data_IF_632397628789
#
_entry.id   IF_632397628789
#
_cell.length_a   1.000
_cell.length_b   1.000
_cell.length_c   1.000
_cell.angle_alpha   90.00
_cell.angle_beta   90.00
_cell.angle_gamma   90.00
#
_symmetry.space_group_name_H-M   'P 1'
#
loop_
_entity.id
_entity.type
_entity.pdbx_description
1 polymer ?
#
# COMPACT_ATOMS: atom_id res chain seq x y z
N UNK A 1 -25.94 -17.62 0.24
CA UNK A 1 -26.63 -16.99 -1.45
C UNK A 1 -25.10 -16.15 -2.20
N UNK A 2 -24.26 -17.04 -2.98
CA UNK A 2 -23.01 -16.51 -3.45
C UNK A 2 -23.38 -15.21 -4.11
N UNK A 3 -23.02 -14.59 -3.53
CA UNK A 3 -22.85 -12.87 -4.10
C UNK A 3 -21.70 -12.87 -5.47
N UNK A 4 -22.58 -13.10 -6.83
CA UNK A 4 -22.42 -12.86 -7.88
C UNK A 4 -21.75 -11.50 -7.93
N UNK A 5 -20.68 -11.42 -8.56
CA UNK A 5 -19.78 -9.87 -9.08
C UNK A 5 -20.72 -9.12 -9.71
N UNK A 6 -21.32 -8.13 -9.60
CA UNK A 6 -22.49 -7.61 -10.71
C UNK A 6 -21.55 -7.38 -11.97
N UNK A 7 -21.87 -7.44 -13.29
CA UNK A 7 -21.62 -7.48 -14.18
C UNK A 7 -21.19 -6.17 -14.85
N UNK A 8 -21.23 -5.11 -14.07
CA UNK A 8 -20.52 -3.63 -14.10
C UNK A 8 -19.62 -3.66 -13.33
N UNK A 9 -19.40 -4.34 -12.17
CA UNK A 9 -18.14 -4.44 -11.72
C UNK A 9 -16.92 -5.13 -12.16
N UNK A 10 -17.93 -6.46 -12.67
CA UNK A 10 -16.40 -7.40 -14.03
C UNK A 10 -16.38 -6.68 -14.73
N UNK A 11 -17.13 -5.52 -15.68
CA UNK A 11 -16.50 -4.71 -16.62
C UNK A 11 -15.59 -3.75 -16.00
N UNK A 12 -15.55 -2.80 -15.38
CA UNK A 12 -14.82 -2.40 -14.22
C UNK A 12 -13.23 -3.03 -14.09
N UNK A 13 -13.22 -4.64 -13.96
CA UNK A 13 -12.03 -5.12 -13.85
C UNK A 13 -11.63 -5.67 -15.12
N UNK A 14 -12.70 -5.47 -16.59
CA UNK A 14 -12.19 -6.23 -17.65
C UNK A 14 -12.09 -4.81 -18.86
N UNK A 15 -12.78 -4.01 -18.29
CA UNK A 15 -12.63 -2.59 -19.01
C UNK A 15 -11.68 -1.49 -18.99
N UNK A 16 -10.20 -1.97 -18.54
CA UNK A 16 -9.38 -0.87 -18.74
C UNK A 16 -9.38 0.20 -17.49
N UNK A 17 -10.68 0.11 -16.78
CA UNK A 17 -10.93 0.98 -15.45
C UNK A 17 -10.56 0.56 -13.99
N UNK A 18 -9.67 0.30 -13.67
CA UNK A 18 -8.88 0.19 -12.55
C UNK A 18 -9.28 1.44 -11.55
N UNK A 19 -10.33 1.16 -11.09
CA UNK A 19 -10.44 1.52 -10.33
C UNK A 19 -11.14 0.45 -8.62
N UNK A 20 -10.81 0.56 -7.90
CA UNK A 20 -10.90 -0.16 -6.46
C UNK A 20 -12.71 -0.03 -6.08
N UNK A 21 -13.10 -0.72 -5.58
CA UNK A 21 -14.51 -0.08 -5.06
C UNK A 21 -15.13 0.91 -4.78
N UNK A 22 -13.85 1.30 -3.92
CA UNK A 22 -13.99 3.10 -4.16
C UNK A 22 -14.52 4.04 -5.11
N UNK A 23 -14.03 3.88 -5.73
CA UNK A 23 -14.28 4.22 -6.80
C UNK A 23 -15.71 4.77 -7.66
N UNK A 24 -16.46 3.52 -7.79
CA UNK A 24 -18.04 3.92 -7.25
C UNK A 24 -18.49 4.69 -6.41
N UNK A 25 -17.78 4.78 -5.37
CA UNK A 25 -18.12 5.22 -3.87
C UNK A 25 -18.08 6.69 -3.78
N UNK A 26 -16.84 7.35 -4.62
CA UNK A 26 -16.35 8.67 -4.42
C UNK A 26 -16.61 9.50 -5.60
N UNK A 27 -17.90 9.29 -6.56
CA UNK A 27 -18.54 9.68 -7.68
C UNK A 27 -18.60 11.35 -7.42
N UNK A 28 -19.11 11.41 -6.25
CA UNK A 28 -19.00 13.21 -5.92
C UNK A 28 -18.50 14.04 -5.67
N UNK A 29 -17.06 13.63 -5.33
CA UNK A 29 -15.79 14.08 -5.05
C UNK A 29 -15.18 15.01 -6.45
N UNK A 30 -16.17 15.18 -7.35
CA UNK A 30 -15.62 15.69 -8.81
C UNK A 30 -15.68 17.15 -8.79
N UNK A 31 -14.55 18.02 -8.22
CA UNK A 31 -14.75 19.70 -8.45
C UNK A 31 -13.18 19.63 -8.94
N UNK A 32 -12.97 20.78 -9.54
CA UNK A 32 -12.07 21.31 -10.39
C UNK A 32 -10.89 21.81 -8.70
N UNK A 33 -9.83 20.68 -8.92
CA UNK A 33 -8.83 21.10 -7.71
C UNK A 33 -7.52 21.52 -8.55
N UNK A 34 -7.84 22.73 -8.75
CA UNK A 34 -6.77 23.95 -9.51
C UNK A 34 -5.35 23.92 -8.78
N UNK A 35 -5.76 23.84 -7.42
CA UNK A 35 -4.44 23.76 -6.22
C UNK A 35 -3.57 22.44 -6.15
N UNK A 36 -4.41 21.70 -6.32
CA UNK A 36 -3.37 20.08 -6.91
C UNK A 36 -2.82 20.16 -8.17
N UNK A 37 -3.66 20.27 -9.00
CA UNK A 37 -3.10 20.87 -10.48
C UNK A 37 -2.17 21.36 -10.46
N UNK A 38 -2.12 22.87 -10.20
CA UNK A 38 -0.50 23.83 -9.96
C UNK A 38 0.19 22.72 -9.21
N UNK A 39 0.42 22.07 -8.19
CA UNK A 39 1.34 21.42 -7.11
C UNK A 39 2.13 19.73 -8.63
N UNK A 40 1.12 19.56 -9.25
CA UNK A 40 1.52 18.81 -10.18
C UNK A 40 2.55 19.21 -11.15
N UNK A 41 2.49 20.34 -11.53
CA UNK A 41 2.64 21.05 -12.71
C UNK A 41 4.55 21.82 -12.47
N UNK A 42 4.64 21.99 -10.96
CA UNK A 42 6.39 22.65 -10.57
C UNK A 42 7.07 20.96 -10.57
N UNK A 43 6.63 19.76 -10.98
CA UNK A 43 7.60 19.14 -10.42
C UNK A 43 8.46 18.39 -11.62
N UNK A 44 9.40 17.90 -11.32
CA UNK A 44 10.62 17.54 -11.84
C UNK A 44 10.75 15.97 -11.89
N UNK A 45 10.77 15.15 -13.11
CA UNK A 45 11.47 14.19 -12.85
C UNK A 45 12.68 13.22 -13.25
N UNK A 46 13.20 12.71 -12.56
CA UNK A 46 14.68 12.16 -13.00
C UNK A 46 14.34 10.74 -14.02
N UNK A 47 14.34 10.85 -15.39
CA UNK A 47 14.05 9.88 -16.27
C UNK A 47 15.78 9.59 -16.36
N UNK A 48 16.94 9.29 -15.77
CA UNK A 48 17.88 8.92 -16.01
C UNK A 48 17.90 7.98 -15.35
N UNK A 49 16.96 7.51 -13.85
CA UNK A 49 17.17 6.63 -13.60
C UNK A 49 16.09 5.79 -13.88
N UNK A 50 16.49 4.16 -13.14
CA UNK A 50 15.32 2.97 -13.84
C UNK A 50 13.91 3.24 -13.18
N UNK A 51 13.11 3.27 -13.99
CA UNK A 51 11.85 3.06 -13.07
C UNK A 51 11.24 1.62 -12.43
N UNK A 52 10.28 1.80 -10.86
CA UNK A 52 9.62 0.44 -10.63
C UNK A 52 9.27 -0.28 -11.24
N UNK A 53 10.20 -1.59 -11.58
CA UNK A 53 9.49 -3.04 -12.25
C UNK A 53 9.06 -3.76 -11.12
N UNK A 54 8.47 -3.35 -9.66
CA UNK A 54 7.40 -3.94 -8.95
C UNK A 54 5.94 -3.71 -8.98
N UNK A 55 5.21 -4.42 -9.21
CA UNK A 55 3.96 -4.09 -9.11
C UNK A 55 2.63 -5.03 -8.35
N UNK A 56 1.91 -4.70 -8.07
CA UNK A 56 0.88 -5.34 -7.18
C UNK A 56 -0.05 -5.93 -8.27
N UNK A 57 -0.55 -7.51 -8.04
CA UNK A 57 -1.64 -8.03 -8.60
C UNK A 57 -2.40 -8.58 -7.71
N UNK A 58 -4.16 -8.15 -7.70
CA UNK A 58 -5.21 -8.39 -7.04
C UNK A 58 -5.88 -9.51 -7.58
N UNK A 59 -5.44 -10.62 -6.74
CA UNK A 59 -6.06 -12.21 -6.76
C UNK A 59 -7.24 -12.17 -6.71
N UNK A 60 -8.13 -11.43 -5.95
CA UNK A 60 -9.81 -11.02 -5.76
C UNK A 60 -9.98 -10.76 -4.49
N UNK A 61 -10.74 -10.65 -3.96
CA UNK A 61 -11.40 -10.14 -2.62
C UNK A 61 -11.82 -10.88 -1.59
N UNK A 62 -11.88 -12.37 -1.57
CA UNK A 62 -11.51 -13.38 -1.03
C UNK A 62 -10.97 -13.44 0.58
N UNK A 63 -11.39 -13.13 1.56
CA UNK A 63 -10.83 -13.43 2.39
C UNK A 63 -11.40 -14.24 3.40
N UNK A 64 -11.04 -14.63 4.72
CA UNK A 64 -11.34 -15.11 6.19
C UNK A 64 -11.24 -14.55 7.67
N UNK A 65 -10.91 -13.46 7.35
CA UNK A 65 -10.86 -12.66 8.55
C UNK A 65 -12.07 -10.87 8.00
N UNK A 66 -11.85 -10.20 9.10
CA UNK A 66 -13.40 -9.55 8.93
C UNK A 66 -12.65 -8.39 9.45
N UNK A 67 -11.66 -7.74 9.01
CA UNK A 67 -10.93 -6.45 9.75
C UNK A 67 -11.82 -5.69 9.27
N UNK A 68 -11.79 -4.40 10.08
CA UNK A 68 -12.41 -3.18 10.60
C UNK A 68 -12.76 -2.40 9.49
N UNK A 69 -10.84 -1.95 9.22
CA UNK A 69 -11.23 -1.12 8.10
C UNK A 69 -10.80 -1.45 6.84
N UNK A 70 -11.27 -2.21 6.48
CA UNK A 70 -11.13 -3.05 5.11
C UNK A 70 -11.75 -2.61 4.11
N UNK A 71 -11.36 -2.15 3.23
CA UNK A 71 -12.27 -1.56 1.92
C UNK A 71 -12.92 -2.43 0.79
N UNK A 72 -12.50 -4.01 1.19
CA UNK A 72 -13.39 -5.16 0.49
C UNK A 72 -14.20 -5.61 1.75
N UNK A 73 -14.84 -4.65 2.26
CA UNK A 73 -15.66 -5.76 3.71
C UNK A 73 -17.05 -6.56 2.85
N UNK A 74 -17.64 -5.59 2.36
CA UNK A 74 -18.43 -6.43 1.52
C UNK A 74 -18.51 -7.38 0.37
N UNK A 75 -17.18 -7.58 0.22
CA UNK A 75 -16.86 -8.73 -0.78
C UNK A 75 -15.97 -9.88 -0.34
N UNK A 76 -16.12 -9.75 1.17
CA UNK A 76 -14.73 -10.78 0.97
C UNK A 76 -14.99 -12.50 1.03
N UNK A 77 -16.70 -12.74 0.52
CA UNK A 77 -16.90 -13.65 0.15
C UNK A 77 -17.05 -14.08 -1.29
N UNK A 78 -16.20 -13.02 -2.39
CA UNK A 78 -15.97 -13.66 -3.60
C UNK A 78 -14.79 -13.88 -4.09
N UNK A 79 -15.17 -14.85 -4.79
CA UNK A 79 -13.45 -15.60 -5.37
C UNK A 79 -13.83 -15.03 -7.06
N UNK A 80 -12.29 -14.62 -7.06
CA UNK A 80 -12.34 -14.37 -8.58
C UNK A 80 -11.45 -15.95 -9.63
N UNK A 81 -12.49 -15.78 -10.55
CA UNK A 81 -11.89 -16.97 -11.42
C UNK A 81 -10.73 -16.92 -11.87
N UNK A 82 -9.72 -18.10 -11.77
CA UNK A 82 -8.41 -17.92 -12.22
C UNK A 82 -8.29 -17.72 -13.54
N UNK A 83 -8.68 -17.40 -14.45
CA UNK A 83 -8.72 -17.25 -15.62
C UNK A 83 -8.20 -15.37 -15.99
N UNK A 84 -9.13 -14.94 -14.84
CA UNK A 84 -9.30 -13.21 -14.82
C UNK A 84 -7.95 -13.23 -13.70
N UNK A 85 -7.28 -14.00 -12.89
CA UNK A 85 -5.90 -13.69 -12.42
C UNK A 85 -4.46 -13.37 -13.27
N UNK A 86 -4.99 -14.67 -13.99
CA UNK A 86 -3.94 -14.86 -15.13
C UNK A 86 -3.89 -13.61 -16.13
N UNK A 87 -5.11 -13.49 -16.45
CA UNK A 87 -4.77 -12.03 -17.71
C UNK A 87 -3.66 -10.92 -16.59
N UNK A 88 -4.47 -10.82 -15.53
CA UNK A 88 -3.96 -9.46 -14.65
C UNK A 88 -2.40 -9.57 -14.84
N UNK A 89 -1.66 -11.21 -14.53
CA UNK A 89 -0.68 -11.66 -14.50
C UNK A 89 -0.12 -11.29 -15.84
N UNK A 90 -0.72 -11.85 -16.95
CA UNK A 90 0.19 -11.25 -18.27
C UNK A 90 0.20 -10.17 -18.67
N UNK A 91 -0.78 -9.26 -17.92
CA UNK A 91 -0.87 -7.56 -18.36
C UNK A 91 0.95 -7.38 -18.09
N UNK A 92 0.76 -7.75 -16.15
CA UNK A 92 2.02 -6.93 -15.95
C UNK A 92 3.17 -7.90 -16.45
N UNK A 93 2.98 -8.66 -17.09
CA UNK A 93 4.58 -8.90 -17.26
C UNK A 93 4.81 -8.73 -19.16
N UNK A 94 3.75 -8.46 -19.84
CA UNK A 94 3.81 -7.77 -20.88
C UNK A 94 4.07 -6.24 -20.73
N UNK A 95 3.56 -5.26 -19.91
CA UNK A 95 4.34 -4.21 -19.47
C UNK A 95 5.60 -3.84 -19.07
N UNK A 96 6.47 -5.29 -18.89
CA UNK A 96 7.33 -5.60 -18.15
C UNK A 96 7.76 -5.39 -16.95
N UNK A 97 6.87 -5.88 -16.06
CA UNK A 97 7.05 -5.62 -15.28
C UNK A 97 7.87 -7.55 -14.05
N UNK A 98 8.63 -7.20 -13.29
CA UNK A 98 9.50 -8.28 -12.97
C UNK A 98 9.58 -8.66 -11.81
N UNK A 99 8.78 -7.74 -10.68
CA UNK A 99 8.96 -8.67 -9.78
C UNK A 99 6.75 -8.32 -8.81
N UNK A 100 6.20 -9.33 -8.90
CA UNK A 100 4.78 -9.18 -8.38
C UNK A 100 4.69 -9.55 -6.67
N UNK A 101 3.93 -8.50 -6.16
CA UNK A 101 3.13 -8.82 -4.95
C UNK A 101 1.38 -9.17 -5.02
N UNK A 102 1.60 -10.32 -4.75
CA UNK A 102 0.16 -10.98 -4.56
C UNK A 102 -0.79 -10.40 -3.70
N UNK A 103 -2.09 -9.99 -4.24
CA UNK A 103 -2.62 -8.87 -2.49
C UNK A 103 -4.53 -9.61 -3.31
N UNK A 104 -4.98 -8.28 -2.56
CA UNK A 104 -6.47 -8.37 -2.53
C UNK A 104 -7.08 -8.72 -1.21
N UNK A 105 -7.89 -9.34 -0.97
CA UNK A 105 -8.52 -10.05 0.48
C UNK A 105 -6.83 -10.99 1.20
N UNK A 106 -7.07 -12.19 1.22
CA UNK A 106 -6.10 -12.58 1.08
C UNK A 106 -6.02 -13.94 0.46
N UNK A 107 -4.79 -13.52 0.00
CA UNK A 107 -4.49 -14.48 -1.51
C UNK A 107 -3.84 -16.14 -1.20
N UNK A 108 -3.58 -16.19 0.03
CA UNK A 108 -3.00 -17.56 0.76
C UNK A 108 -4.29 -18.43 1.17
N UNK A 109 -5.37 -17.73 1.27
CA UNK A 109 -6.71 -18.83 1.12
C UNK A 109 -7.46 -19.15 -0.09
N UNK A 110 -6.88 -18.87 -0.84
CA UNK A 110 -7.26 -18.24 -2.32
C UNK A 110 -7.50 -20.18 -3.19
N UNK A 111 -8.63 -20.77 -3.51
CA UNK A 111 -7.98 -22.11 -3.87
C UNK A 111 -6.83 -22.42 -4.95
N UNK A 112 -6.61 -21.62 -5.71
CA UNK A 112 -5.91 -21.01 -6.39
C UNK A 112 -4.38 -20.75 -6.56
N UNK A 113 -4.42 -20.76 -5.36
CA UNK A 113 -2.75 -20.46 -4.82
C UNK A 113 -1.80 -20.70 -4.98
N UNK A 114 -1.94 -22.08 -5.20
CA UNK A 114 -0.56 -22.64 -5.83
C UNK A 114 -0.46 -22.78 -7.62
N UNK A 115 -1.28 -22.61 -7.92
CA UNK A 115 -1.83 -22.47 -9.59
C UNK A 115 -1.12 -21.14 -9.42
N UNK A 116 -1.39 -20.07 -9.32
CA UNK A 116 -1.35 -18.62 -9.15
C UNK A 116 0.73 -18.81 -9.06
N UNK A 117 1.19 -19.65 -8.11
CA UNK A 117 2.60 -19.60 -7.96
C UNK A 117 3.38 -20.07 -8.19
N UNK A 118 2.80 -21.07 -9.22
CA UNK A 118 3.36 -22.17 -10.08
C UNK A 118 3.14 -21.12 -11.57
N UNK A 119 2.25 -20.53 -11.91
CA UNK A 119 1.89 -19.50 -12.81
C UNK A 119 3.55 -18.46 -12.98
N UNK A 120 3.53 -17.84 -11.66
CA UNK A 120 4.40 -16.68 -11.50
C UNK A 120 5.75 -17.22 -11.28
N UNK A 121 6.07 -19.08 -10.94
CA UNK A 121 7.76 -18.65 -10.57
C UNK A 121 8.71 -18.94 -11.46
N UNK A 122 8.50 -19.05 -12.56
CA UNK A 122 9.50 -18.78 -13.63
C UNK A 122 9.51 -17.61 -14.94
N UNK A 123 8.38 -16.36 -13.93
CA UNK A 123 8.04 -15.42 -15.05
C UNK A 123 8.73 -13.77 -14.30
N UNK A 124 8.70 -14.69 -13.38
CA UNK A 124 8.84 -13.19 -12.34
C UNK A 124 10.46 -13.41 -11.42
N UNK A 125 11.34 -12.19 -11.01
CA UNK A 125 12.35 -12.84 -10.54
C UNK A 125 12.20 -12.60 -9.21
N UNK A 126 10.63 -11.99 -8.52
CA UNK A 126 10.66 -11.88 -7.43
C UNK A 126 9.12 -11.98 -6.84
N UNK A 127 8.76 -13.58 -5.82
CA UNK A 127 7.41 -13.13 -5.86
C UNK A 127 6.83 -13.25 -4.24
N UNK A 128 6.10 -12.00 -3.72
CA UNK A 128 5.97 -11.73 -2.47
C UNK A 128 3.86 -11.93 -2.68
N UNK A 129 3.85 -11.82 -1.30
CA UNK A 129 2.04 -11.34 -0.80
C UNK A 129 2.23 -10.78 0.47
N UNK A 130 1.23 -9.69 0.16
CA UNK A 130 0.46 -9.44 1.25
C UNK A 130 -0.34 -10.24 2.32
N UNK A 131 -0.51 -10.96 3.66
CA UNK A 131 -1.01 -11.43 4.23
C UNK A 131 -1.23 -11.31 5.33
N UNK A 132 -2.42 -11.36 5.84
CA UNK A 132 -2.37 -11.86 7.61
C UNK A 132 -1.48 -12.62 8.40
N UNK A 133 -1.00 -13.84 7.12
CA UNK A 133 -0.30 -14.82 7.98
C UNK A 133 -1.18 -15.62 8.28
N UNK A 134 -2.05 -16.19 8.95
CA UNK A 134 -3.08 -17.02 9.04
C UNK A 134 -2.49 -18.61 8.62
N UNK A 135 -2.11 -18.77 7.20
CA UNK A 135 -2.50 -20.01 6.61
C UNK A 135 -0.42 -20.35 7.08
N UNK A 136 0.19 -18.98 6.79
CA UNK A 136 1.78 -19.33 7.05
C UNK A 136 2.12 -19.68 8.53
N UNK A 137 1.03 -19.80 9.46
CA UNK A 137 1.53 -20.62 10.75
C UNK A 137 1.54 -22.05 10.45
N UNK A 138 0.79 -22.59 9.57
CA UNK A 138 1.43 -24.09 8.84
C UNK A 138 2.35 -23.84 8.46
N UNK A 139 3.90 -24.52 8.89
CA UNK A 139 4.82 -24.96 8.60
C UNK A 139 5.11 -25.67 7.00
N UNK A 140 4.20 -26.75 6.51
CA UNK A 140 4.57 -26.93 5.58
C UNK A 140 4.33 -26.72 4.08
N UNK A 141 2.90 -25.52 5.18
CA UNK A 141 2.02 -24.91 3.85
C UNK A 141 3.09 -23.59 2.97
N UNK A 142 3.67 -23.38 4.01
CA UNK A 142 4.77 -22.54 3.53
C UNK A 142 6.03 -22.81 2.95
N UNK A 143 6.39 -24.18 3.54
CA UNK A 143 7.33 -24.55 2.94
C UNK A 143 7.28 -25.25 1.30
N UNK A 144 5.75 -25.16 0.66
CA UNK A 144 5.17 -25.53 -0.28
C UNK A 144 5.49 -24.73 -1.05
N UNK A 145 4.92 -23.19 -0.78
CA UNK A 145 4.70 -21.93 -0.97
C UNK A 145 5.91 -21.24 -1.23
N UNK A 146 7.08 -21.51 -0.19
CA UNK A 146 8.39 -21.15 -0.61
C UNK A 146 9.24 -22.14 -1.85
N UNK A 147 8.95 -23.57 -2.29
CA UNK A 147 9.28 -24.12 -2.79
C UNK A 147 8.59 -23.77 -4.73
N UNK A 148 7.37 -23.33 -4.66
CA UNK A 148 6.63 -22.73 -5.52
C UNK A 148 6.93 -21.37 -5.84
N UNK A 149 8.08 -20.82 -5.47
CA UNK A 149 8.60 -19.34 -5.50
C UNK A 149 8.32 -17.96 -4.87
N UNK A 150 7.40 -18.57 -3.92
CA UNK A 150 7.29 -17.10 -2.71
C UNK A 150 8.41 -17.03 -2.17
N UNK A 151 9.05 -16.14 -2.55
CA UNK A 151 10.37 -15.45 -1.52
C UNK A 151 9.90 -14.49 -0.56
N UNK A 152 8.46 -13.71 -0.68
CA UNK A 152 9.34 -12.43 0.60
C UNK A 152 7.51 -12.66 0.86
N UNK A 153 7.26 -12.07 2.01
CA UNK A 153 5.74 -11.90 2.83
C UNK A 153 5.74 -10.21 3.41
N UNK A 154 4.77 -9.62 2.86
CA UNK A 154 4.65 -8.15 3.37
C UNK A 154 3.23 -8.93 5.23
N UNK A 155 3.80 -8.84 5.90
CA UNK A 155 2.55 -9.88 6.65
C UNK A 155 1.65 -8.12 7.81
N UNK A 156 0.72 -8.25 7.50
CA UNK A 156 -0.14 -7.84 8.22
C UNK A 156 -0.82 -7.34 9.44
N UNK A 157 0.55 -6.80 10.49
CA UNK A 157 0.76 -6.74 11.65
C UNK A 157 0.06 -5.26 12.46
N UNK A 158 -1.37 -5.60 12.59
CA UNK A 158 -2.03 -4.10 13.33
C UNK A 158 -2.42 -3.97 14.72
N UNK A 159 -1.41 -5.05 15.32
CA UNK A 159 -1.57 -4.52 17.03
C UNK A 159 -0.77 -5.45 17.61
N UNK A 160 -0.21 -4.84 18.72
CA UNK A 160 1.11 -5.44 19.56
C UNK A 160 1.04 -6.27 20.50
N UNK A 161 -0.56 -6.56 20.83
CA UNK A 161 -1.09 -7.90 21.86
C UNK A 161 -2.20 -8.73 21.19
N UNK A 162 -2.72 -9.88 21.68
CA UNK A 162 -3.82 -10.56 20.82
C UNK A 162 -4.79 -9.62 21.07
N UNK A 163 -5.59 -8.81 22.05
CA UNK A 163 -7.09 -8.01 22.61
C UNK A 163 -6.44 -7.18 21.31
N UNK A 164 -5.68 -6.40 20.89
CA UNK A 164 -6.06 -5.36 20.22
C UNK A 164 -5.69 -5.87 18.62
N UNK A 165 -4.83 -6.59 18.21
CA UNK A 165 -5.13 -7.38 16.98
C UNK A 165 -5.98 -8.13 16.71
N UNK A 166 -6.74 -9.07 17.30
CA UNK A 166 -7.81 -9.79 17.31
C UNK A 166 -8.91 -9.15 16.91
N UNK A 167 -8.88 -7.99 18.17
CA UNK A 167 -10.22 -7.14 17.92
C UNK A 167 -10.23 -5.77 16.19
N UNK A 168 -8.90 -5.88 15.65
CA UNK A 168 -9.11 -4.94 14.49
C UNK A 168 -9.27 -6.01 13.52
N UNK A 169 -8.38 -7.61 13.52
CA UNK A 169 -8.75 -8.11 12.09
C UNK A 169 -10.34 -9.28 12.60
N UNK A 170 -11.04 -9.00 13.45
CA UNK A 170 -12.45 -9.54 13.34
C UNK A 170 -12.12 -11.11 13.56
N UNK A 171 -10.85 -11.56 14.31
CA UNK A 171 -10.37 -13.34 14.48
C UNK A 171 -9.82 -13.44 15.38
N UNK A 172 -10.49 -14.28 16.52
CA UNK A 172 -9.90 -14.43 17.88
C UNK A 172 -8.75 -15.33 17.42
N UNK A 173 -7.42 -15.29 17.49
CA UNK A 173 -6.20 -16.29 17.68
C UNK A 173 -5.44 -15.51 16.85
N UNK A 174 -5.57 -14.10 15.75
CA UNK A 174 -4.94 -14.23 14.69
C UNK A 174 -4.02 -13.90 15.15
N UNK A 175 -3.57 -13.03 15.96
CA UNK A 175 -1.87 -12.39 16.80
C UNK A 175 -1.04 -13.71 16.77
N UNK A 176 -1.84 -14.87 17.29
CA UNK A 176 -0.55 -15.84 17.66
C UNK A 176 -0.37 -16.58 16.11
N UNK A 177 -1.13 -16.95 15.44
CA UNK A 177 -1.03 -17.26 14.08
C UNK A 177 -0.06 -16.17 13.12
N UNK A 178 -0.06 -15.01 13.20
CA UNK A 178 0.82 -14.57 12.28
C UNK A 178 2.23 -14.44 13.13
N UNK A 179 2.27 -13.69 14.01
CA UNK A 179 3.44 -14.61 15.07
C UNK A 179 4.28 -15.59 14.94
N UNK A 180 3.64 -16.83 14.42
CA UNK A 180 3.73 -18.04 14.34
C UNK A 180 3.95 -18.34 12.63
N UNK A 181 3.74 -17.74 11.45
CA UNK A 181 3.72 -17.37 10.31
C UNK A 181 5.23 -16.59 10.28
N UNK A 182 5.85 -15.13 10.71
CA UNK A 182 6.52 -14.38 10.74
C UNK A 182 7.80 -15.60 11.47
N UNK A 183 7.55 -16.12 12.23
CA UNK A 183 8.63 -16.97 12.97
C UNK A 183 9.00 -18.23 12.00
N UNK A 184 8.01 -18.77 11.31
CA UNK A 184 8.01 -20.56 10.43
C UNK A 184 8.99 -19.51 8.97
N UNK A 185 8.24 -18.10 8.63
CA UNK A 185 9.17 -17.52 7.12
C UNK A 185 11.02 -17.13 7.71
N UNK A 186 10.87 -16.48 8.42
CA UNK A 186 12.30 -16.35 9.02
C UNK A 186 13.02 -17.79 9.69
N UNK A 187 12.67 -18.83 10.01
CA UNK A 187 13.06 -19.87 9.65
C UNK A 187 13.37 -20.69 8.25
N UNK A 188 12.68 -20.36 7.41
CA UNK A 188 12.95 -20.52 6.34
C UNK A 188 13.95 -19.58 5.66
N UNK A 189 14.61 -18.45 6.06
CA UNK A 189 15.35 -17.48 5.32
C UNK A 189 14.24 -16.70 4.60
N UNK A 190 13.08 -16.37 4.68
CA UNK A 190 12.32 -15.86 3.95
C UNK A 190 12.57 -14.06 4.09
N UNK A 191 12.16 -13.88 2.86
CA UNK A 191 12.28 -11.75 3.54
C UNK A 191 10.74 -11.73 4.03
N UNK A 192 10.82 -11.09 5.24
CA UNK A 192 9.74 -10.64 6.18
C UNK A 192 9.58 -9.16 6.16
N UNK A 193 8.46 -8.69 5.66
CA UNK A 193 8.05 -7.12 5.96
C UNK A 193 6.93 -7.15 6.70
N UNK A 194 6.75 -5.85 7.47
CA UNK A 194 5.35 -5.77 8.60
C UNK A 194 4.84 -4.33 7.72
N UNK A 195 3.33 -4.45 8.06
CA UNK A 195 2.21 -3.55 7.18
C UNK A 195 1.24 -3.26 8.77
N UNK A 196 1.16 -2.04 9.22
CA UNK A 196 0.33 -1.75 10.25
C UNK A 196 -0.18 -0.23 10.03
N UNK A 197 -1.78 -1.03 9.86
CA UNK A 197 -2.87 0.62 9.75
C UNK A 197 -2.55 0.94 11.03
N UNK A 198 -2.17 2.10 11.29
CA UNK A 198 -2.01 3.01 12.34
C UNK A 198 -3.42 3.68 12.39
N UNK A 199 -4.33 3.54 13.45
CA UNK A 199 -5.73 4.66 13.36
C UNK A 199 -6.49 4.33 14.92
N UNK A 200 -7.44 4.82 15.07
CA UNK A 200 -7.70 5.00 16.82
C UNK A 200 -7.34 3.84 18.00
N UNK A 201 -7.70 2.31 17.66
CA UNK A 201 -7.67 1.09 17.76
C UNK A 201 -6.26 0.88 18.64
N UNK A 202 -4.94 1.28 17.68
CA UNK A 202 -3.95 0.78 18.22
C UNK A 202 -2.53 2.01 18.19
N UNK A 203 -2.79 3.44 17.77
CA UNK A 203 -1.86 4.13 17.72
C UNK A 203 -1.22 4.12 19.14
N UNK A 204 -1.93 4.06 20.21
CA UNK A 204 -1.02 3.60 21.87
C UNK A 204 -0.52 2.98 21.85
N UNK A 205 -0.44 1.85 21.41
CA UNK A 205 0.41 0.42 21.26
C UNK A 205 2.19 1.38 20.48
N UNK A 206 1.78 2.10 19.64
CA UNK A 206 2.98 2.38 18.58
C UNK A 206 4.66 2.22 19.79
N UNK A 207 4.34 3.30 20.32
CA UNK A 207 5.50 4.09 21.14
C UNK A 207 6.22 2.91 21.85
N UNK A 208 5.75 2.13 22.57
CA UNK A 208 6.37 0.72 23.13
C UNK A 208 6.22 -0.26 22.87
N UNK A 209 5.07 -0.61 23.01
CA UNK A 209 4.50 -2.15 22.80
C UNK A 209 5.17 -2.84 21.44
N UNK A 210 4.62 -1.72 20.32
CA UNK A 210 4.42 -2.34 18.74
C UNK A 210 6.08 -1.94 18.87
N UNK A 211 6.76 -0.80 18.84
CA UNK A 211 8.28 -0.82 18.50
C UNK A 211 8.78 -2.04 19.31
N UNK A 212 8.51 -2.65 20.20
CA UNK A 212 9.54 -3.83 21.23
C UNK A 212 9.00 -4.98 19.88
N UNK A 213 7.87 -5.11 19.93
CA UNK A 213 7.92 -6.55 19.01
C UNK A 213 7.96 -5.88 17.45
N UNK A 214 8.33 -4.74 16.82
CA UNK A 214 8.75 -5.02 15.87
C UNK A 214 10.63 -4.88 15.84
N UNK A 215 10.84 -5.12 16.51
CA UNK A 215 12.27 -4.69 17.10
C UNK A 215 13.14 -6.27 17.30
N UNK A 216 11.54 -6.87 18.08
CA UNK A 216 12.04 -8.22 18.32
C UNK A 216 12.18 -9.21 16.76
N UNK A 217 11.14 -8.76 16.33
CA UNK A 217 10.79 -9.80 14.55
C UNK A 217 11.92 -9.32 13.90
N UNK A 218 12.34 -8.35 13.93
CA UNK A 218 13.52 -7.65 13.10
C UNK A 218 12.98 -7.64 11.25
N UNK A 219 11.78 -7.00 10.86
CA UNK A 219 11.58 -7.40 9.17
C UNK A 219 13.00 -6.35 8.98
N UNK A 220 12.92 -6.73 7.52
CA UNK A 220 13.74 -5.72 6.72
C UNK A 220 13.00 -4.78 6.46
N UNK A 221 11.71 -4.36 6.15
CA UNK A 221 11.06 -3.21 6.41
C UNK A 221 9.41 -2.97 7.46
N UNK A 222 9.37 -1.72 7.42
CA UNK A 222 8.11 -1.77 8.41
C UNK A 222 7.39 -0.69 7.97
N UNK A 223 6.13 -1.09 7.55
CA UNK A 223 5.06 0.07 6.94
C UNK A 223 4.10 0.63 8.05
N UNK A 224 4.03 1.71 7.81
CA UNK A 224 2.97 2.35 9.02
C UNK A 224 1.78 3.01 7.87
N UNK A 225 0.82 3.00 7.90
CA UNK A 225 -0.22 3.50 7.24
C UNK A 225 -1.05 3.93 8.02
N UNK A 226 -1.25 6.02 7.92
CA UNK A 226 -2.38 6.05 8.45
C UNK A 226 -3.98 5.82 7.55
N UNK A 227 -5.10 5.19 8.38
CA UNK A 227 -5.96 4.84 7.89
C UNK A 227 -6.56 6.19 6.40
N UNK A 228 -6.83 5.09 5.57
CA UNK A 228 -7.07 6.08 4.30
C UNK A 228 -8.88 6.15 4.62
N UNK A 229 -9.40 7.28 4.35
CA UNK A 229 -10.71 7.96 4.63
C UNK A 229 -11.95 7.87 3.35
N UNK A 230 -11.16 6.93 2.31
CA UNK A 230 -12.41 6.45 1.41
C UNK A 230 -12.87 5.19 1.69
N UNK A 231 -14.33 5.89 1.56
CA UNK A 231 -15.18 5.11 1.97
C UNK A 231 -15.64 4.91 3.68
N UNK A 232 -17.27 4.78 3.31
CA UNK A 232 -18.11 5.66 4.31
C UNK A 232 -17.75 4.65 5.38
N UNK A 233 -16.85 3.90 6.19
CA UNK A 233 -17.13 3.14 7.12
C UNK A 233 -15.95 4.14 7.60
N UNK A 234 -14.89 4.46 7.12
CA UNK A 234 -13.30 5.50 7.82
C UNK A 234 -13.62 6.56 8.68
N UNK A 235 -14.67 7.17 7.51
CA UNK A 235 -15.10 8.50 8.02
C UNK A 235 -15.49 8.77 9.44
N UNK A 236 -16.55 7.94 9.91
CA UNK A 236 -16.92 8.07 11.25
C UNK A 236 -15.77 8.01 12.43
N UNK A 237 -14.61 7.69 12.16
CA UNK A 237 -13.78 7.44 13.22
C UNK A 237 -12.53 8.69 13.15
N UNK A 238 -12.67 9.97 12.07
CA UNK A 238 -11.63 10.57 11.95
C UNK A 238 -11.85 11.57 13.19
N UNK A 239 -12.87 11.46 13.44
CA UNK A 239 -13.38 12.38 15.23
C UNK A 239 -12.62 12.12 15.90
N UNK A 240 -12.36 11.14 16.10
CA UNK A 240 -11.41 10.00 17.44
C UNK A 240 -9.88 10.34 17.45
N UNK A 241 -9.32 10.66 16.22
CA UNK A 241 -8.20 10.39 16.21
C UNK A 241 -7.68 11.12 14.84
N UNK A 242 -7.05 12.08 14.78
CA UNK A 242 -7.03 12.88 13.78
C UNK A 242 -5.23 12.58 13.47
N UNK A 243 -4.84 13.45 12.51
CA UNK A 243 -3.63 13.05 11.89
C UNK A 243 -2.50 13.63 12.73
N UNK A 244 -2.64 14.64 13.65
CA UNK A 244 -1.45 14.78 14.61
C UNK A 244 -1.05 13.46 15.56
N UNK A 245 -2.04 13.02 16.03
CA UNK A 245 -2.45 11.37 17.22
C UNK A 245 -1.76 10.81 16.37
N UNK A 246 -2.10 10.60 15.42
CA UNK A 246 -1.31 9.33 14.16
C UNK A 246 -0.20 9.33 14.00
N UNK A 247 0.54 10.88 13.35
CA UNK A 247 1.96 10.87 13.08
C UNK A 247 2.12 11.17 13.97
N UNK A 248 2.38 11.77 15.31
CA UNK A 248 3.07 11.66 16.56
C UNK A 248 3.27 10.16 17.64
N UNK A 249 2.27 9.56 17.03
CA UNK A 249 2.76 7.86 17.72
C UNK A 249 3.58 6.86 16.31
N UNK A 250 3.30 7.50 15.05
CA UNK A 250 4.42 6.94 14.05
C UNK A 250 5.51 7.72 14.70
N UNK A 251 6.11 8.95 14.85
CA UNK A 251 7.17 9.38 15.20
C UNK A 251 8.10 8.71 16.16
N UNK A 252 7.50 8.56 17.60
CA UNK A 252 7.92 8.27 18.43
C UNK A 252 8.10 6.50 18.20
N UNK A 253 7.61 5.60 17.30
CA UNK A 253 7.56 4.47 17.21
C UNK A 253 9.02 4.21 16.61
N UNK A 254 9.04 5.02 15.79
CA UNK A 254 10.56 5.27 14.55
C UNK A 254 11.54 5.53 15.45
N UNK A 255 11.52 6.80 16.94
CA UNK A 255 12.42 6.68 17.62
C UNK A 255 12.73 5.37 18.45
N UNK A 256 12.28 4.75 18.20
CA UNK A 256 12.37 3.75 19.01
C UNK A 256 12.78 2.30 18.35
N UNK A 257 12.84 2.25 17.18
CA UNK A 257 13.13 1.17 16.04
C UNK A 257 14.30 1.14 16.16
N UNK A 258 15.12 0.14 15.98
CA UNK A 258 16.24 -0.39 15.56
C UNK A 258 17.24 -0.07 14.64
N UNK A 259 18.27 0.22 14.05
CA UNK A 259 19.07 0.45 13.44
C UNK A 259 18.89 -0.42 12.03
N UNK A 260 18.86 -0.71 10.64
CA UNK A 260 18.66 -1.91 9.69
C UNK A 260 17.10 -2.22 9.30
N UNK A 261 16.04 -1.42 10.14
CA UNK A 261 14.84 -1.91 9.74
C UNK A 261 14.39 -0.90 8.76
N UNK A 262 14.16 -0.46 7.59
CA UNK A 262 13.79 0.50 6.81
C UNK A 262 12.09 0.41 7.23
N UNK A 263 12.13 1.66 6.50
CA UNK A 263 10.68 2.48 7.20
C UNK A 263 10.21 3.34 5.94
N UNK A 264 8.35 3.06 6.10
CA UNK A 264 7.67 3.46 5.33
C UNK A 264 6.26 4.05 5.69
N UNK A 265 6.10 5.53 5.63
CA UNK A 265 4.79 5.99 6.35
C UNK A 265 3.89 6.55 5.05
N UNK A 266 3.34 6.04 4.83
CA UNK A 266 1.90 6.09 4.07
C UNK A 266 0.78 7.06 3.99
N UNK A 267 0.38 7.95 3.46
CA UNK A 267 -0.63 8.45 3.59
C UNK A 267 -0.87 9.75 4.14
N UNK A 268 0.45 9.66 4.77
CA UNK A 268 0.97 10.93 6.41
C UNK A 268 1.37 12.22 5.17
N UNK A 269 0.53 13.56 5.24
CA UNK A 269 0.83 14.55 4.99
C UNK A 269 2.08 14.81 5.58
N UNK A 270 3.05 15.28 4.79
CA UNK A 270 4.89 15.51 5.16
C UNK A 270 5.01 16.80 5.61
N UNK A 271 3.44 18.06 6.17
CA UNK A 271 3.57 19.02 7.23
C UNK A 271 3.03 18.16 8.58
N UNK A 272 2.70 17.00 8.23
CA UNK A 272 2.71 16.27 9.73
C UNK A 272 3.56 15.22 9.95
N UNK A 273 4.76 14.91 9.41
CA UNK A 273 5.90 14.13 9.07
C UNK A 273 7.18 15.44 9.79
N UNK A 274 6.82 16.15 9.86
CA UNK A 274 8.51 17.38 10.33
C UNK A 274 9.09 16.49 10.93
N UNK A 275 10.65 16.78 10.53
CA UNK A 275 11.66 15.76 11.11
C UNK A 275 11.95 14.71 10.66
N UNK A 276 10.39 14.30 9.94
CA UNK A 276 10.74 12.45 9.20
C UNK A 276 10.24 12.39 7.64
N UNK A 277 10.44 13.31 7.33
CA UNK A 277 10.45 13.34 5.73
C UNK A 277 10.49 12.41 4.84
N UNK A 278 12.17 11.83 5.52
CA UNK A 278 12.77 10.87 4.59
C UNK A 278 11.80 9.26 4.65
N UNK A 279 11.35 9.27 5.81
CA UNK A 279 10.06 8.06 5.48
C UNK A 279 9.07 8.38 5.25
N UNK A 280 8.73 9.07 4.41
CA UNK A 280 6.95 9.75 3.93
C UNK A 280 7.20 8.99 2.42
N UNK A 281 6.35 7.80 2.23
CA UNK A 281 6.45 7.30 0.74
C UNK A 281 4.87 7.26 0.15
N UNK A 282 5.05 8.52 -0.65
CA UNK A 282 3.97 9.76 -0.94
C UNK A 282 3.34 8.85 -2.11
N UNK A 283 2.39 9.05 -2.96
CA UNK A 283 2.25 8.94 -4.71
C UNK A 283 3.75 8.43 -5.22
N UNK A 284 4.46 9.24 -5.21
CA UNK A 284 5.52 9.70 -6.57
C UNK A 284 6.18 8.68 -6.27
N UNK A 285 6.50 8.14 -4.81
CA UNK A 285 7.04 6.96 -4.52
C UNK A 285 6.95 5.97 -5.43
N UNK A 286 5.79 5.61 -6.29
CA UNK A 286 5.51 4.59 -6.89
C UNK A 286 6.13 5.03 -8.12
N UNK A 287 6.95 5.45 -8.70
CA UNK A 287 7.84 5.43 -10.35
C UNK A 287 9.09 4.95 -9.62
N UNK A 288 9.62 5.04 -8.79
CA UNK A 288 11.20 4.86 -8.48
C UNK A 288 11.15 3.68 -7.34
N UNK A 289 10.50 3.50 -6.37
CA UNK A 289 10.99 2.56 -5.27
C UNK A 289 10.88 1.17 -5.59
N UNK A 290 11.78 0.57 -5.81
CA UNK A 290 11.43 -0.59 -6.00
C UNK A 290 11.23 -1.59 -5.43
N UNK A 291 10.08 -1.30 -3.71
CA UNK A 291 9.93 -2.03 -3.36
C UNK A 291 8.22 -1.75 -2.81
N UNK A 292 8.36 -0.46 -3.82
CA UNK A 292 7.08 0.12 -3.38
C UNK A 292 5.76 -1.48 -4.11
N UNK A 293 4.51 -1.99 -3.52
CA UNK A 293 3.74 -2.51 -3.76
C UNK A 293 2.09 -2.27 -4.00
N UNK A 294 2.63 -0.80 -4.61
CA UNK A 294 1.01 -0.34 -4.53
C UNK A 294 0.60 0.15 -6.04
N UNK A 295 1.71 -0.19 -6.69
CA UNK A 295 1.61 0.44 -8.32
C UNK A 295 0.89 -0.52 -9.17
N UNK A 296 -0.29 -1.20 -8.95
CA UNK A 296 -0.98 -2.19 -9.74
C UNK A 296 -2.06 -1.08 -10.15
N UNK A 297 -2.42 -0.12 -9.59
CA UNK A 297 -4.06 1.46 -10.11
C UNK A 297 -2.89 1.83 -11.74
N UNK A 298 -1.58 1.65 -11.87
CA UNK A 298 -1.16 2.75 -13.04
C UNK A 298 -0.80 1.82 -13.80
N UNK A 299 -0.67 0.25 -14.06
CA UNK A 299 0.09 -0.56 -15.43
C UNK A 299 -1.47 -0.42 -16.56
N UNK A 300 -2.66 -0.95 -15.61
CA UNK A 300 -3.85 -1.45 -16.24
C UNK A 300 -4.37 -0.37 -17.24
N UNK A 301 -3.56 0.95 -16.97
CA UNK A 301 -4.39 2.31 -18.03
C UNK A 301 -3.91 2.10 -19.20
N UNK A 302 -2.69 1.33 -19.57
CA UNK A 302 -1.56 1.73 -20.23
C UNK A 302 -2.20 0.46 -21.62
N UNK A 303 -1.71 1.04 -22.68
CA UNK A 303 -1.52 -0.05 -24.42
C UNK A 303 -0.81 -0.99 -24.07
N UNK A 304 -0.48 -2.11 -23.72
CA UNK A 304 1.11 -3.11 -23.30
C UNK A 304 1.06 -3.70 -24.88
N UNK A 305 0.35 -3.69 -25.82
CA UNK A 305 0.78 -3.93 -27.20
C UNK A 305 1.78 -3.05 -28.07
N UNK A 306 2.48 -2.60 -27.39
CA UNK A 306 3.47 -1.74 -27.64
C UNK A 306 4.81 -1.93 -26.80
N UNK A 307 6.43 -1.95 -26.43
CA UNK A 307 7.47 -2.15 -25.28
C UNK A 307 7.25 -0.23 -24.94
N UNK A 308 7.70 -0.24 -24.12
CA UNK A 308 7.76 1.40 -23.21
C UNK A 308 9.25 1.52 -23.14
N UNK A 309 9.92 2.27 -23.83
CA UNK A 309 11.33 2.89 -22.58
C UNK A 309 10.97 3.02 -21.38
N UNK A 310 12.05 2.69 -20.36
CA UNK A 310 12.23 3.51 -18.92
C UNK A 310 11.65 4.80 -18.98
N UNK A 311 12.03 5.69 -19.81
CA UNK A 311 11.37 7.41 -19.83
C UNK A 311 9.90 7.57 -20.06
N UNK A 312 9.32 6.82 -20.77
CA UNK A 312 8.17 6.50 -21.19
C UNK A 312 7.75 5.80 -19.75
N UNK A 313 7.96 4.50 -19.14
CA UNK A 313 7.57 4.13 -18.48
C UNK A 313 7.37 4.99 -17.00
N UNK A 314 8.67 5.80 -17.02
CA UNK A 314 8.45 7.02 -15.75
C UNK A 314 7.69 7.76 -15.98
N UNK A 315 6.99 8.76 -17.55
CA UNK A 315 6.25 9.39 -17.45
C UNK A 315 4.81 8.86 -17.39
N UNK A 316 4.41 7.56 -17.58
CA UNK A 316 3.17 7.13 -17.50
C UNK A 316 2.96 7.02 -15.89
N UNK A 317 4.30 6.38 -15.10
CA UNK A 317 3.17 6.49 -13.45
C UNK A 317 3.41 7.77 -13.20
N UNK A 318 4.20 8.60 -13.36
CA UNK A 318 3.54 9.90 -13.38
C UNK A 318 2.20 10.58 -13.79
N UNK A 319 2.15 10.22 -14.74
CA UNK A 319 0.80 10.88 -15.65
C UNK A 319 -0.72 10.37 -14.01
N UNK A 320 -0.23 8.95 -14.04
CA UNK A 320 -0.87 8.14 -13.29
C UNK A 320 -0.88 8.41 -11.72
N UNK A 321 0.35 9.17 -11.22
CA UNK A 321 0.07 9.67 -9.62
C UNK A 321 -0.29 10.84 -9.74
N UNK A 322 -0.39 11.35 -10.78
CA UNK A 322 -1.00 13.09 -11.01
C UNK A 322 -3.01 12.76 -10.64
N UNK A 323 -2.87 11.47 -11.74
CA UNK A 323 -4.67 11.32 -11.67
C UNK A 323 -5.07 11.27 -10.21
N UNK A 324 -3.96 9.94 -9.81
CA UNK A 324 -4.67 9.61 -8.25
C UNK A 324 -4.62 10.93 -7.31
N UNK A 325 -3.59 11.48 -7.67
CA UNK A 325 -3.83 12.74 -6.17
C UNK A 325 -4.76 13.34 -6.68
N UNK A 326 -4.74 14.49 -8.08
CA UNK A 326 -6.46 15.14 -8.33
C UNK A 326 -7.56 14.30 -7.31
N UNK A 327 -7.43 13.08 -7.96
CA UNK A 327 -8.80 12.04 -7.64
C UNK A 327 -9.02 12.13 -6.08
N UNK A 328 -7.85 12.01 -5.51
CA UNK A 328 -8.12 11.58 -3.73
C UNK A 328 -7.75 12.59 -2.58
N UNK A 329 -6.96 13.37 -3.14
CA UNK A 329 -5.43 14.64 -2.24
C UNK A 329 -6.22 16.12 -2.15
N UNK A 330 -6.60 17.07 -1.85
CA UNK A 330 -6.65 18.40 -1.65
C UNK A 330 -5.54 19.28 -1.05
N UNK A 331 -5.22 20.02 -1.64
CA UNK A 331 -4.50 21.07 -1.22
C UNK A 331 -4.90 22.49 -0.71
N UNK A 332 -5.13 23.12 0.12
CA UNK A 332 -5.65 24.42 0.73
C UNK A 332 -4.55 25.60 -0.01
N UNK A 333 -5.13 27.22 0.08
CA UNK A 333 -4.34 28.17 -0.18
C UNK A 333 -2.97 28.13 0.84
N UNK A 334 -3.10 27.81 1.75
CA UNK A 334 -2.03 27.67 2.88
C UNK A 334 -0.77 26.81 1.93
N UNK A 335 -0.78 25.95 1.76
CA UNK A 335 0.33 24.84 0.52
C UNK A 335 0.72 25.61 0.08
N UNK A 336 0.74 27.08 -0.47
CA UNK A 336 1.22 27.41 -1.84
C UNK A 336 2.66 28.13 -1.41
N UNK A 337 2.51 28.02 0.29
CA UNK A 337 3.52 28.21 1.29
C UNK A 337 4.36 27.36 1.51
N UNK A 338 3.95 25.97 1.22
CA UNK A 338 4.86 24.82 1.81
C UNK A 338 6.11 24.42 0.67
N UNK A 339 7.14 24.53 1.67
CA UNK A 339 8.57 23.65 1.11
C UNK A 339 8.39 22.52 -0.01
N UNK A 340 7.04 21.45 0.33
CA UNK A 340 7.14 20.62 -0.05
C UNK A 340 5.63 20.49 -1.08
N UNK A 341 5.42 21.77 -1.71
CA UNK A 341 3.87 22.09 -2.20
C UNK A 341 3.60 21.02 -3.41
N UNK A 342 4.99 20.80 -4.00
CA UNK A 342 4.68 20.44 -5.65
C UNK A 342 4.86 18.57 -4.70
N UNK A 343 5.31 18.06 -4.28
CA UNK A 343 6.06 16.44 -4.50
C UNK A 343 4.65 16.23 -2.86
N UNK A 344 4.25 16.78 -2.02
CA UNK A 344 3.21 16.11 -1.32
C UNK A 344 1.69 15.77 -1.71
N UNK A 345 1.26 14.77 -1.46
CA UNK A 345 -0.03 14.60 -2.18
C UNK A 345 -1.00 15.37 -1.76
N UNK A 346 -1.04 16.08 -0.27
CA UNK A 346 -2.40 17.18 -0.09
C UNK A 346 -2.84 16.36 1.32
N UNK A 347 -4.43 16.62 1.59
CA UNK A 347 -4.76 16.21 2.35
C UNK A 347 -6.08 15.06 1.88
N UNK A 348 -6.26 14.02 1.95
CA UNK A 348 -7.48 13.38 1.83
C UNK A 348 -8.42 14.25 1.82
N UNK A 349 -9.02 14.16 0.78
CA UNK A 349 -10.10 15.12 0.67
C UNK A 349 -11.38 15.40 1.71
N UNK A 350 -11.90 13.69 2.55
CA UNK A 350 -12.87 13.61 3.13
C UNK A 350 -12.62 14.23 4.13
N UNK A 351 -11.47 14.46 4.90
CA UNK A 351 -10.85 15.41 5.99
C UNK A 351 -10.48 16.37 5.53
N UNK A 352 -10.36 16.75 4.73
CA UNK A 352 -9.30 18.15 4.07
C UNK A 352 -10.01 19.34 4.68
N UNK A 353 -11.09 19.44 5.49
CA UNK A 353 -12.05 20.69 5.82
C UNK A 353 -11.62 20.47 7.29
N UNK A 354 -11.33 19.48 7.64
CA UNK A 354 -11.48 19.26 8.91
C UNK A 354 -9.98 19.12 10.05
N UNK A 355 -9.06 19.32 8.82
CA UNK A 355 -7.55 18.87 9.07
C UNK A 355 -6.43 20.08 8.68
N UNK A 356 -6.28 20.82 9.68
CA UNK A 356 -4.93 21.85 9.47
C UNK A 356 -3.90 21.93 9.16
N UNK A 357 -3.60 22.62 7.59
CA UNK A 357 -2.39 22.27 7.13
C UNK A 357 -1.26 22.94 8.01
N UNK A 358 0.07 22.80 8.08
CA UNK A 358 1.10 23.61 8.50
C UNK A 358 2.26 23.67 8.00
N UNK A 359 2.18 25.10 6.75
CA UNK A 359 3.22 24.69 5.63
C UNK A 359 4.77 25.04 6.14
N UNK A 360 5.74 24.05 5.59
CA UNK A 360 7.07 23.83 6.55
C UNK A 360 7.51 25.23 5.56
N UNK A 361 7.88 26.08 5.48
CA UNK A 361 9.01 27.35 5.24
C UNK A 361 10.06 27.02 4.55
N UNK A 362 10.66 27.53 3.51
CA UNK A 362 11.57 27.31 2.63
C UNK A 362 11.35 26.89 0.82
N UNK A 363 12.54 27.02 0.06
CA UNK A 363 12.56 26.54 -1.14
C UNK A 363 11.79 25.73 -1.69
N UNK A 364 10.82 26.04 -2.48
CA UNK A 364 10.15 24.57 -3.06
C UNK A 364 11.01 23.40 -3.64
N UNK A 365 10.59 22.39 -3.07
CA UNK A 365 11.10 20.93 -3.20
C UNK A 365 10.19 20.40 -4.46
N UNK A 366 11.12 20.33 -5.53
CA UNK A 366 10.29 19.86 -6.88
C UNK A 366 10.42 18.22 -7.46
N UNK A 367 11.80 17.71 -6.58
CA UNK A 367 12.33 16.07 -7.16
C UNK A 367 11.15 15.36 -6.32
N UNK A 368 10.63 14.65 -7.17
CA UNK A 368 9.76 13.80 -6.42
C UNK A 368 10.88 12.79 -5.14
N UNK A 369 11.53 12.14 -5.63
CA UNK A 369 12.74 11.33 -4.67
C UNK A 369 13.89 12.04 -4.00
N UNK A 370 13.19 13.52 -3.45
CA UNK A 370 14.36 14.25 -3.03
C UNK A 370 15.01 13.95 -1.45
N UNK A 371 14.10 13.48 -0.68
CA UNK A 371 14.14 12.60 0.38
C UNK A 371 14.93 11.09 0.56
N UNK A 372 14.29 10.34 -0.35
CA UNK A 372 14.53 9.05 -0.55
C UNK A 372 15.86 8.38 -1.94
N UNK A 373 16.05 9.51 -2.73
CA UNK A 373 17.59 9.63 -3.46
C UNK A 373 18.40 8.07 -3.25
N UNK A 374 19.11 7.58 -2.20
CA UNK A 374 19.75 6.65 -1.52
C UNK A 374 18.88 5.47 -1.43
N UNK A 375 17.49 5.32 -1.05
CA UNK A 375 16.92 4.09 -1.24
C UNK A 375 16.55 3.77 -2.59
N UNK A 376 16.43 4.50 -3.62
CA UNK A 376 16.04 3.99 -5.03
C UNK A 376 17.19 3.61 -5.97
N UNK A 377 18.45 3.61 -5.06
CA UNK A 377 19.35 3.22 -5.84
C UNK A 377 19.83 1.62 -5.38
N UNK A 378 19.13 0.89 -4.54
CA UNK A 378 19.03 0.00 -4.08
C UNK A 378 18.91 -1.77 -4.53
#
# INVERSE_FOLDING_TARGET
>A
MKKVIPIELQKMFDDKAIHTLSDTRLRNLDGPNTLQELGCAGIELDLTTVPCTRARVNTGTFCNYDCEFCYYKDMLDVKTPWEIVKKRIDYLLEYGITQVDLSGGESSVDPNWFTILDYCKDKFESISCLSHGGKFANMEFLKESKERGLKEILFSLHGATAEVHDSITGRKGSFERILRGIANAKELGMIVRTNTTVYYKNYHQLENEHAALINSIKPVESNFITLNYWGDFNVIEFENVNYETITTAIKRCIDKLQDGIEINVRYAPYCYMEGYEKYVAGTYQHIYDVRDWNREMYTYLLDVSKPYTPKEKIQNAYDACQTHRQRFYKKSIECTKCKHFYICDGIEKEVAEQTPVRPAPGDKIKQVNFYRKDRDKR
#
